data_IF_276092696106
#
_entry.id   IF_276092696106
#
_cell.length_a   1.000
_cell.length_b   1.000
_cell.length_c   1.000
_cell.angle_alpha   90.00
_cell.angle_beta   90.00
_cell.angle_gamma   90.00
#
_symmetry.space_group_name_H-M   'P 1'
#
loop_
_entity.id
_entity.type
_entity.pdbx_description
1 polymer ?
#
# COMPACT_ATOMS: atom_id res chain seq x y z
N UNK A 1 4.89 -4.54 15.80
CA UNK A 1 5.61 -2.97 14.89
C UNK A 1 4.69 -2.89 14.14
N UNK A 2 4.28 -2.44 13.49
CA UNK A 2 2.89 -2.04 12.00
C UNK A 2 3.93 -1.17 11.22
N UNK A 3 4.62 -1.62 9.66
CA UNK A 3 4.95 -1.15 8.65
C UNK A 3 4.01 0.37 7.50
N UNK A 4 4.21 1.27 7.62
CA UNK A 4 2.58 1.90 6.77
C UNK A 4 3.86 2.40 6.02
N UNK A 5 3.49 2.18 4.41
CA UNK A 5 4.25 2.12 3.49
C UNK A 5 4.12 4.08 3.04
N UNK A 6 5.00 4.91 2.72
CA UNK A 6 4.95 6.27 2.18
C UNK A 6 5.41 6.51 1.15
N UNK A 7 4.80 6.07 0.27
CA UNK A 7 5.04 6.44 -1.07
C UNK A 7 4.42 7.55 -1.74
N UNK A 8 4.23 8.95 -0.70
CA UNK A 8 4.14 10.01 -0.94
C UNK A 8 2.14 9.99 -1.85
N UNK A 9 1.60 9.17 -1.18
CA UNK A 9 -0.04 9.03 -1.11
C UNK A 9 -0.52 8.73 -0.20
N UNK A 10 -1.48 9.05 0.62
CA UNK A 10 -2.33 8.69 2.12
C UNK A 10 -1.97 9.80 2.70
N UNK A 11 -3.04 9.59 3.98
CA UNK A 11 -2.91 10.36 4.95
C UNK A 11 -2.58 9.59 6.31
N UNK A 12 -1.40 9.67 6.44
CA UNK A 12 -0.71 8.54 7.05
C UNK A 12 -0.53 8.92 8.52
N UNK A 13 -0.69 10.02 8.85
CA UNK A 13 -1.00 11.14 10.54
C UNK A 13 -2.28 10.21 11.16
N UNK A 14 -3.50 10.25 10.18
CA UNK A 14 -4.63 9.44 10.75
C UNK A 14 -4.19 7.86 10.81
N UNK A 15 -3.95 7.73 9.57
CA UNK A 15 -3.43 5.98 9.97
C UNK A 15 -2.82 5.27 10.99
N UNK A 16 -1.16 6.17 11.31
CA UNK A 16 -0.58 6.22 11.94
C UNK A 16 -0.96 6.74 13.61
N UNK A 17 -1.97 7.24 13.58
CA UNK A 17 -2.83 7.24 14.96
C UNK A 17 -3.50 6.96 15.59
N UNK A 18 -4.34 5.74 14.35
CA UNK A 18 -4.96 5.22 14.68
C UNK A 18 -4.16 3.81 14.98
N UNK A 19 -3.62 3.29 14.84
CA UNK A 19 -3.07 2.21 15.29
C UNK A 19 -2.57 2.31 16.47
N UNK A 20 -1.47 3.77 16.92
CA UNK A 20 -1.33 4.27 18.29
C UNK A 20 -2.34 4.42 19.34
N UNK A 21 -3.60 4.49 18.72
CA UNK A 21 -4.97 4.59 19.58
C UNK A 21 -5.48 3.64 19.91
N UNK A 22 -5.29 2.03 19.21
CA UNK A 22 -5.46 0.72 19.84
C UNK A 22 -3.67 0.17 20.34
N UNK A 23 -3.35 0.65 20.64
CA UNK A 23 -2.21 0.23 21.54
C UNK A 23 -0.70 -0.02 20.51
N UNK A 24 -0.97 -0.24 18.90
CA UNK A 24 0.07 -0.79 18.53
C UNK A 24 0.95 0.20 17.86
N UNK A 25 2.02 -0.14 17.75
CA UNK A 25 3.62 0.63 17.10
C UNK A 25 3.46 0.86 15.97
N UNK A 26 3.51 1.76 15.40
CA UNK A 26 3.30 1.69 14.07
C UNK A 26 4.94 2.22 13.25
N UNK A 27 5.03 2.43 12.22
CA UNK A 27 6.63 2.92 11.89
C UNK A 27 6.19 3.58 10.19
N UNK A 28 6.16 5.15 9.90
CA UNK A 28 6.28 5.35 8.32
C UNK A 28 7.46 4.98 7.47
N UNK A 29 7.56 3.85 6.69
CA UNK A 29 8.44 3.68 5.69
C UNK A 29 8.57 4.44 4.44
N UNK A 30 9.77 5.34 4.42
CA UNK A 30 9.82 6.11 3.11
C UNK A 30 10.89 5.52 1.90
N UNK A 31 11.30 3.81 2.52
CA UNK A 31 12.32 3.26 1.70
C UNK A 31 11.93 1.95 1.70
N UNK A 32 12.03 0.89 0.39
CA UNK A 32 11.72 -0.37 0.12
C UNK A 32 11.97 -1.24 1.14
N UNK A 33 13.88 -1.01 1.75
CA UNK A 33 14.51 -1.84 2.18
C UNK A 33 14.36 -1.83 3.81
N UNK A 34 13.19 -0.94 4.20
CA UNK A 34 13.02 -1.12 5.70
C UNK A 34 11.53 -2.29 5.82
N UNK A 35 11.28 -2.41 4.37
CA UNK A 35 9.97 -3.58 4.46
C UNK A 35 10.71 -5.32 4.93
N UNK A 36 12.19 -4.87 4.72
CA UNK A 36 12.36 -6.69 4.41
C UNK A 36 12.38 -7.59 5.85
N UNK A 37 11.75 -6.77 6.72
CA UNK A 37 11.61 -7.74 8.06
C UNK A 37 10.29 -7.43 8.86
N UNK A 38 9.27 -7.04 7.63
CA UNK A 38 8.10 -6.62 8.31
C UNK A 38 7.49 -7.67 8.63
N UNK A 39 6.83 -7.68 9.74
CA UNK A 39 5.76 -8.72 9.93
C UNK A 39 4.47 -8.08 9.58
N UNK A 40 3.92 -6.95 9.86
CA UNK A 40 3.26 -6.47 9.53
C UNK A 40 3.14 -5.36 8.36
N UNK A 41 2.27 -4.97 7.16
CA UNK A 41 2.34 -4.18 6.36
C UNK A 41 0.82 -2.99 5.81
N UNK A 42 0.90 -1.90 5.74
CA UNK A 42 -0.24 -1.06 5.65
C UNK A 42 0.25 -0.43 4.36
N UNK A 43 -1.23 -0.51 3.53
CA UNK A 43 -0.64 0.51 2.31
C UNK A 43 -1.79 0.98 2.24
N UNK A 44 -1.47 2.50 2.71
CA UNK A 44 -2.77 3.62 2.76
C UNK A 44 -3.27 3.87 1.58
N UNK A 45 -3.57 4.91 1.26
CA UNK A 45 -3.85 5.26 -0.15
C UNK A 45 -5.16 6.38 -0.44
N UNK A 46 -5.26 7.92 -1.20
CA UNK A 46 -6.03 8.59 -0.99
C UNK A 46 -5.56 8.96 -2.64
N UNK A 47 -6.72 9.73 -3.23
CA UNK A 47 -6.52 10.25 -4.47
C UNK A 47 -6.50 9.69 -6.18
N UNK A 48 -6.23 9.65 -7.18
CA UNK A 48 -6.30 9.03 -8.56
C UNK A 48 -5.72 8.00 -7.90
N UNK A 49 -6.18 6.82 -9.05
CA UNK A 49 -5.56 5.33 -8.86
C UNK A 49 -4.21 5.66 -9.76
N UNK A 50 -4.42 5.88 -11.03
CA UNK A 50 -3.20 6.18 -11.73
C UNK A 50 -2.23 7.13 -11.05
N UNK A 51 -2.46 8.44 -10.56
CA UNK A 51 -1.30 8.79 -9.74
C UNK A 51 -0.35 7.70 -8.67
N UNK A 52 -1.12 7.26 -7.69
CA UNK A 52 -0.49 6.58 -6.96
C UNK A 52 0.11 5.01 -7.40
N UNK A 53 -0.91 4.41 -8.59
CA UNK A 53 0.24 3.23 -9.38
C UNK A 53 2.21 3.99 -9.51
N UNK A 54 1.89 5.42 -10.20
CA UNK A 54 2.83 5.91 -10.63
C UNK A 54 4.11 6.13 -9.34
N UNK A 55 3.35 6.75 -8.69
CA UNK A 55 4.21 7.23 -7.38
C UNK A 55 4.36 5.94 -6.36
N UNK A 56 3.52 4.58 -6.24
CA UNK A 56 4.50 3.10 -5.92
C UNK A 56 5.34 2.46 -6.83
N UNK A 57 5.19 3.10 -8.30
CA UNK A 57 6.40 2.65 -9.01
C UNK A 57 7.94 3.55 -8.76
N UNK A 58 7.59 4.39 -8.80
CA UNK A 58 8.73 5.44 -8.81
C UNK A 58 9.48 5.39 -7.28
N UNK A 59 9.02 4.99 -6.09
CA UNK A 59 8.88 5.19 -5.35
C UNK A 59 9.78 3.40 -4.82
N UNK A 60 10.21 2.15 -6.05
CA UNK A 60 10.62 1.08 -5.60
C UNK A 60 10.01 0.04 -4.29
N UNK A 61 8.56 0.37 -4.23
CA UNK A 61 7.98 -0.04 -3.36
C UNK A 61 7.34 -1.39 -4.00
N UNK A 62 6.72 -1.57 -4.84
CA UNK A 62 5.94 -2.96 -5.68
C UNK A 62 6.53 -4.25 -5.61
N UNK A 63 7.92 -4.30 -5.60
CA UNK A 63 8.29 -5.56 -5.25
C UNK A 63 8.48 -6.27 -4.22
N UNK A 64 9.22 -5.17 -2.86
CA UNK A 64 8.42 -5.49 -2.00
C UNK A 64 7.76 -5.67 -0.65
N UNK A 65 6.51 -5.27 -1.35
CA UNK A 65 4.97 -5.22 -1.37
C UNK A 65 4.33 -6.70 -2.06
N UNK A 66 4.92 -7.13 -3.30
CA UNK A 66 4.60 -8.60 -3.47
C UNK A 66 4.97 -9.46 -3.08
N UNK A 67 6.69 -9.38 -2.54
CA UNK A 67 7.46 -10.06 -1.57
C UNK A 67 6.62 -10.50 -0.38
N UNK A 68 6.79 -9.42 0.34
CA UNK A 68 5.60 -9.57 1.75
C UNK A 68 4.20 -10.20 1.00
N UNK A 69 3.28 -10.22 0.79
CA UNK A 69 2.63 -10.90 -0.02
C UNK A 69 2.33 -12.18 -0.45
N UNK A 70 3.66 -12.55 -1.47
CA UNK A 70 3.98 -14.22 -1.80
C UNK A 70 4.55 -14.74 0.05
N UNK A 71 5.06 -13.88 0.59
CA UNK A 71 5.07 -14.51 2.00
C UNK A 71 4.17 -15.14 3.12
N UNK A 72 3.12 -14.80 2.61
CA UNK A 72 1.88 -14.98 3.57
C UNK A 72 1.77 -14.03 4.95
N UNK A 73 2.91 -12.96 4.44
CA UNK A 73 2.22 -12.33 5.68
C UNK A 73 1.40 -11.14 6.11
N UNK A 74 0.36 -10.54 7.53
CA UNK A 74 0.06 -9.77 7.44
C UNK A 74 -0.12 -8.28 6.05
N UNK A 75 -0.98 -7.95 5.67
CA UNK A 75 -0.96 -7.05 4.64
C UNK A 75 -2.25 -6.12 4.70
N UNK A 76 -2.48 -5.09 5.02
CA UNK A 76 -4.06 -4.08 4.75
C UNK A 76 -3.73 -3.10 3.76
N UNK A 77 -3.98 -2.98 3.01
CA UNK A 77 -4.93 -1.94 2.39
C UNK A 77 -5.76 -0.99 2.37
N UNK A 78 -5.59 0.32 2.09
CA UNK A 78 -6.84 1.20 2.95
C UNK A 78 -6.95 2.15 2.04
N UNK A 79 -8.37 1.98 1.48
CA UNK A 79 -8.97 2.41 0.48
C UNK A 79 -8.40 2.64 -0.33
N UNK A 80 -7.61 3.47 -1.47
CA UNK A 80 -7.16 3.64 -2.55
C UNK A 80 -6.22 2.14 -2.60
N UNK A 81 -5.31 2.15 -1.24
CA UNK A 81 -4.10 1.21 -1.14
C UNK A 81 -4.74 -0.50 -1.19
N UNK A 82 -6.28 -0.28 -1.07
CA UNK A 82 -6.93 -1.74 -1.48
C UNK A 82 -7.36 -2.11 -2.63
N UNK A 83 -7.99 -0.96 -3.52
CA UNK A 83 -7.78 -1.01 -5.19
C UNK A 83 -6.65 -1.64 -5.35
N UNK A 84 -5.83 -0.84 -5.51
CA UNK A 84 -4.28 -1.00 -5.91
C UNK A 84 -3.85 -2.51 -6.45
N UNK A 85 -4.61 -3.63 -4.83
CA UNK A 85 -4.40 -4.98 -5.13
C UNK A 85 -4.88 -5.69 -6.05
N UNK A 86 -5.58 -5.07 -7.00
CA UNK A 86 -6.70 -5.99 -7.79
C UNK A 86 -5.88 -5.56 -9.35
N UNK A 87 -6.26 -6.13 -10.28
CA UNK A 87 -5.90 -5.85 -11.96
C UNK A 87 -5.92 -4.48 -12.33
N UNK A 88 -6.92 -4.28 -12.67
CA UNK A 88 -7.11 -2.73 -13.16
C UNK A 88 -7.90 -1.99 -12.67
N UNK A 89 -7.88 -0.86 -12.89
CA UNK A 89 -8.68 0.68 -12.58
C UNK A 89 -9.40 0.86 -13.97
N UNK A 90 -10.58 1.76 -14.02
CA UNK A 90 -11.27 2.57 -15.09
C UNK A 90 -11.45 4.13 -14.29
N UNK A 91 -10.92 4.43 -13.40
CA UNK A 91 -10.89 5.62 -13.29
C UNK A 91 -10.01 6.83 -14.29
N UNK A 92 -10.54 7.55 -14.72
CA UNK A 92 -10.24 8.34 -15.76
C UNK A 92 -9.42 7.97 -17.27
N UNK A 93 -9.59 6.33 -17.11
CA UNK A 93 -8.74 5.58 -18.25
C UNK A 93 -8.54 4.01 -17.92
N UNK A 94 -7.92 3.72 -18.74
CA UNK A 94 -7.40 2.49 -18.02
C UNK A 94 -5.99 1.51 -17.31
N UNK A 95 -5.76 1.39 -16.33
CA UNK A 95 -4.76 1.63 -15.34
C UNK A 95 -4.29 0.29 -14.51
N UNK A 96 -3.62 -0.29 -15.32
CA UNK A 96 -3.27 -1.58 -14.24
C UNK A 96 -2.66 -1.20 -12.81
N UNK A 97 -3.11 -2.55 -12.06
CA UNK A 97 -2.97 -2.23 -10.46
C UNK A 97 -1.50 -3.41 -10.16
N UNK A 98 -2.02 -3.77 -8.56
CA UNK A 98 -0.43 -4.75 -8.65
C UNK A 98 -0.40 -6.07 -8.63
N UNK A 99 -1.86 -6.68 -9.08
CA UNK A 99 -2.44 -8.28 -9.78
C UNK A 99 -2.10 -8.95 -8.53
N UNK A 100 -2.85 -8.50 -7.52
CA UNK A 100 -2.71 -9.32 -6.23
C UNK A 100 -3.99 -10.12 -6.50
N UNK A 101 -5.03 -9.92 -6.60
CA UNK A 101 -6.35 -10.36 -6.62
C UNK A 101 -6.94 -9.96 -7.65
N UNK A 102 -7.48 -10.84 -8.79
CA UNK A 102 -8.31 -11.11 -9.98
C UNK A 102 -9.67 -9.96 -9.79
N UNK A 103 -9.60 -9.08 -10.78
CA UNK A 103 -10.49 -8.15 -10.75
C UNK A 103 -10.25 -6.39 -11.04
N UNK A 104 -11.44 -6.16 -11.09
CA UNK A 104 -11.43 -4.66 -11.35
C UNK A 104 -11.99 -3.59 -10.60
N UNK A 105 -11.64 -2.46 -10.43
CA UNK A 105 -12.09 -1.48 -9.74
C UNK A 105 -13.01 -0.46 -10.06
N UNK A 106 -14.21 -0.30 -9.95
CA UNK A 106 -15.11 0.78 -10.98
C UNK A 106 -15.55 1.65 -10.03
#
# INVERSE_FOLDING_TARGET
MIHIIDYGMGNLRSVSKGFERVGAEAKICTQPDELKHANHLVLPGVGAFRDAMQHLSESGFIDAIREHIAADKPFLGICLGLQLLFDVSYEDGEHAGLGIFPGEVV
#
